data_IF_473052989466
#
_entry.id   IF_473052989466
#
_cell.length_a   1.000
_cell.length_b   1.000
_cell.length_c   1.000
_cell.angle_alpha   90.00
_cell.angle_beta   90.00
_cell.angle_gamma   90.00
#
_symmetry.space_group_name_H-M   'P 1'
#
loop_
_entity.id
_entity.type
_entity.pdbx_description
1 polymer ?
#
# COMPACT_ATOMS: atom_id res chain seq x y z
N UNK A 1 11.29 8.77 -12.63
CA UNK A 1 10.98 8.47 -11.57
C UNK A 1 9.26 9.09 -11.75
N UNK A 2 8.34 8.22 -11.30
CA UNK A 2 6.74 9.06 -11.05
C UNK A 2 7.11 10.22 -10.24
N UNK A 3 6.30 11.11 -10.84
CA UNK A 3 5.68 12.66 -9.95
C UNK A 3 4.37 12.18 -9.67
N UNK A 4 4.04 13.32 -9.04
CA UNK A 4 2.73 13.17 -8.39
C UNK A 4 1.43 12.51 -9.46
N UNK A 5 1.12 13.38 -10.17
CA UNK A 5 0.10 13.17 -11.07
C UNK A 5 0.48 11.42 -12.25
N UNK A 6 1.60 10.79 -12.30
CA UNK A 6 1.81 9.56 -12.67
C UNK A 6 1.28 8.34 -11.78
N UNK A 7 1.66 8.75 -10.46
CA UNK A 7 1.32 8.06 -9.30
C UNK A 7 0.00 8.19 -9.19
N UNK A 8 -1.02 9.32 -9.46
CA UNK A 8 -2.26 9.08 -9.24
C UNK A 8 -2.99 8.34 -10.52
N UNK A 9 -2.50 8.92 -11.62
CA UNK A 9 -3.23 7.81 -13.04
C UNK A 9 -2.87 6.52 -13.11
N UNK A 10 -1.62 5.90 -11.86
CA UNK A 10 -1.50 4.34 -11.47
C UNK A 10 -2.66 4.08 -10.94
N UNK A 11 -2.95 4.57 -10.26
CA UNK A 11 -3.86 4.09 -9.15
C UNK A 11 -5.57 4.70 -9.87
N UNK A 12 -5.38 5.01 -10.26
CA UNK A 12 -6.93 5.55 -11.25
C UNK A 12 -7.14 4.00 -11.96
N UNK A 13 -6.56 4.22 -12.76
CA UNK A 13 -6.23 2.88 -13.48
C UNK A 13 -6.50 1.55 -13.19
N UNK A 14 -6.01 1.53 -12.24
CA UNK A 14 -6.19 0.32 -10.97
C UNK A 14 -7.74 0.05 -10.51
N UNK A 15 -8.25 1.32 -10.23
CA UNK A 15 -9.25 1.46 -9.34
C UNK A 15 -10.69 0.56 -10.48
N UNK A 16 -10.55 1.75 -11.95
CA UNK A 16 -11.08 1.51 -12.87
C UNK A 16 -11.03 0.07 -13.31
N UNK A 17 -10.03 -0.22 -13.07
CA UNK A 17 -9.79 -2.00 -14.08
C UNK A 17 -10.88 -2.62 -12.84
N UNK A 18 -10.69 -2.50 -11.67
CA UNK A 18 -11.63 -3.18 -10.29
C UNK A 18 -13.28 -2.82 -10.56
N UNK A 19 -13.65 -1.59 -10.64
CA UNK A 19 -14.80 -1.02 -11.00
C UNK A 19 -15.83 -1.93 -12.37
N UNK A 20 -14.98 -2.09 -13.85
CA UNK A 20 -14.75 -2.74 -14.78
C UNK A 20 -15.03 -3.94 -14.80
N UNK A 21 -14.98 -4.39 -13.82
CA UNK A 21 -15.23 -6.12 -13.19
C UNK A 21 -16.17 -6.54 -12.29
N UNK A 22 -16.76 -5.40 -11.81
CA UNK A 22 -17.79 -5.48 -10.90
C UNK A 22 -17.28 -5.23 -9.37
N UNK A 23 -15.96 -4.83 -9.28
CA UNK A 23 -15.14 -5.08 -7.65
C UNK A 23 -15.35 -3.71 -7.37
N UNK A 24 -16.40 -3.47 -6.82
CA UNK A 24 -16.60 -2.49 -6.36
C UNK A 24 -16.65 -1.75 -4.61
N UNK A 25 -17.17 -0.82 -3.91
CA UNK A 25 -17.68 -0.82 -2.46
C UNK A 25 -18.71 -1.62 -1.89
N UNK A 26 -18.96 -2.30 -2.63
CA UNK A 26 -20.43 -2.86 -2.37
C UNK A 26 -20.35 -4.36 -2.65
N UNK A 27 -18.86 -4.65 -2.78
CA UNK A 27 -18.64 -6.03 -3.00
C UNK A 27 -17.29 -6.09 -2.15
N UNK A 28 -16.72 -5.13 -1.03
CA UNK A 28 -15.88 -5.34 -0.43
C UNK A 28 -15.78 -6.12 0.71
N UNK A 29 -15.20 -7.28 0.76
CA UNK A 29 -15.01 -8.32 1.76
C UNK A 29 -13.47 -8.62 1.96
N UNK A 30 -13.43 -8.35 3.19
CA UNK A 30 -11.98 -8.22 4.03
C UNK A 30 -11.50 -9.20 4.16
N UNK A 31 -11.89 -10.49 4.35
CA UNK A 31 -11.50 -11.68 4.17
C UNK A 31 -10.97 -11.66 2.83
N UNK A 32 -11.78 -11.84 1.81
CA UNK A 32 -11.14 -12.00 0.32
C UNK A 32 -9.58 -11.17 0.07
N UNK A 33 -10.23 -9.82 0.58
CA UNK A 33 -8.69 -8.86 0.69
C UNK A 33 -7.85 -9.62 1.03
N UNK A 34 -7.71 -9.60 2.95
CA UNK A 34 -6.41 -10.34 3.07
C UNK A 34 -6.04 -11.79 2.23
N UNK A 35 -6.93 -12.99 2.14
CA UNK A 35 -6.61 -14.10 1.37
C UNK A 35 -5.47 -13.62 -0.14
N UNK A 36 -6.26 -12.53 -0.91
CA UNK A 36 -5.43 -11.96 -2.00
C UNK A 36 -4.20 -11.65 -1.40
N UNK A 37 -4.25 -10.58 -0.58
CA UNK A 37 -2.83 -10.44 -0.27
C UNK A 37 -1.79 -11.03 0.28
N UNK A 38 -2.26 -12.03 1.03
CA UNK A 38 -1.87 -13.66 1.48
C UNK A 38 -0.92 -14.73 0.57
N UNK A 39 -2.00 -14.47 -0.52
CA UNK A 39 -1.67 -15.06 -1.88
C UNK A 39 -0.02 -14.42 -2.33
N UNK A 40 -0.44 -13.30 -2.61
CA UNK A 40 0.92 -12.16 -3.17
C UNK A 40 2.18 -12.61 -2.85
N UNK A 41 1.95 -12.51 -0.96
CA UNK A 41 3.30 -12.96 -0.02
C UNK A 41 3.67 -14.36 -0.17
N UNK A 42 2.49 -15.16 -0.14
CA UNK A 42 3.08 -16.41 -0.45
C UNK A 42 4.18 -16.97 -2.23
N UNK A 43 3.60 -16.14 -3.27
CA UNK A 43 4.05 -16.29 -4.42
C UNK A 43 5.67 -15.10 -4.14
N UNK A 44 5.72 -14.14 -3.20
CA UNK A 44 6.97 -13.71 -3.08
C UNK A 44 8.25 -14.62 -2.24
N UNK A 45 7.78 -15.32 -1.57
CA UNK A 45 8.45 -16.20 -0.69
C UNK A 45 8.43 -17.66 -1.38
N UNK A 46 8.14 -18.07 -2.19
CA UNK A 46 8.79 -19.19 -3.51
C UNK A 46 9.21 -18.47 -4.63
N UNK A 47 9.15 -17.15 -4.60
CA UNK A 47 10.10 -16.48 -5.94
C UNK A 47 11.37 -16.99 -5.32
N UNK A 48 11.55 -16.08 -3.80
CA UNK A 48 12.56 -16.54 -2.69
C UNK A 48 13.71 -17.69 -2.28
N UNK A 49 12.77 -18.73 -2.46
CA UNK A 49 13.45 -20.08 -2.43
C UNK A 49 13.66 -20.58 -3.84
N UNK A 50 13.29 -19.87 -4.03
CA UNK A 50 13.78 -20.56 -6.35
C UNK A 50 14.82 -19.22 -6.73
N UNK A 51 15.31 -18.61 -6.35
CA UNK A 51 16.29 -17.30 -6.46
C UNK A 51 15.92 -17.11 -8.07
N UNK A 52 14.69 -16.99 -7.85
CA UNK A 52 13.88 -16.16 -9.28
C UNK A 52 13.84 -14.66 -9.29
N UNK A 53 14.26 -13.46 -9.58
CA UNK A 53 14.33 -12.53 -9.18
C UNK A 53 13.03 -11.62 -9.97
N UNK A 54 12.55 -12.21 -11.36
CA UNK A 54 11.43 -11.68 -11.94
C UNK A 54 10.35 -12.23 -11.27
N UNK A 55 10.56 -13.58 -10.78
CA UNK A 55 9.36 -13.94 -10.26
C UNK A 55 8.67 -12.55 -8.90
N UNK A 56 10.53 -12.39 -7.71
CA UNK A 56 9.96 -11.37 -6.51
C UNK A 56 9.60 -10.25 -7.15
N UNK A 57 9.53 -9.53 -8.38
CA UNK A 57 9.58 -8.40 -8.35
C UNK A 57 8.04 -8.37 -9.05
N UNK A 58 7.63 -9.26 -9.74
CA UNK A 58 5.88 -9.49 -10.41
C UNK A 58 5.63 -9.60 -9.01
N UNK A 59 5.37 -10.74 -8.18
CA UNK A 59 4.80 -10.51 -6.69
C UNK A 59 4.97 -9.42 -5.85
N UNK A 60 6.09 -8.60 -5.86
CA UNK A 60 5.72 -7.14 -4.97
C UNK A 60 4.62 -6.16 -6.08
N UNK A 61 4.87 -6.32 -7.20
CA UNK A 61 4.04 -5.60 -8.12
C UNK A 61 3.03 -5.87 -7.75
N UNK A 62 2.35 -6.94 -7.52
CA UNK A 62 1.06 -7.69 -7.62
C UNK A 62 0.42 -7.36 -5.99
N UNK A 63 1.51 -7.60 -5.39
CA UNK A 63 0.77 -7.21 -3.89
C UNK A 63 0.51 -5.68 -3.88
N UNK A 64 1.32 -4.90 -4.83
CA UNK A 64 0.41 -3.47 -4.75
C UNK A 64 -0.28 -2.97 -5.25
N UNK A 65 -0.67 -3.90 -6.67
CA UNK A 65 -2.05 -3.99 -7.23
C UNK A 65 -3.36 -4.18 -6.43
N UNK A 66 -2.98 -5.27 -5.76
CA UNK A 66 -4.07 -5.89 -4.34
C UNK A 66 -3.99 -4.69 -3.62
N UNK A 67 -3.29 -3.86 -3.10
CA UNK A 67 -3.10 -2.70 -2.14
C UNK A 67 -4.53 -2.09 -2.55
N UNK A 68 -3.78 -1.41 -3.74
CA UNK A 68 -4.63 -0.24 -4.76
C UNK A 68 -5.58 -0.89 -4.61
N UNK A 69 -6.28 -1.81 -5.10
CA UNK A 69 -7.49 -1.80 -5.33
C UNK A 69 -8.68 -2.07 -4.15
N UNK A 70 -7.64 -2.42 -3.29
CA UNK A 70 -8.41 -2.77 -1.47
C UNK A 70 -8.59 -1.02 -0.70
N UNK A 71 -7.56 -0.30 -1.03
CA UNK A 71 -8.09 1.30 -0.78
C UNK A 71 -9.18 1.60 -1.90
N UNK A 72 -8.68 1.21 -2.74
CA UNK A 72 -10.23 1.59 -4.05
C UNK A 72 -11.60 1.25 -3.48
N UNK A 73 -11.69 0.32 -2.99
CA UNK A 73 -13.17 -0.73 -2.55
C UNK A 73 -13.68 0.27 -1.27
N UNK A 74 -12.54 0.66 -0.18
CA UNK A 74 -12.60 1.10 0.70
C UNK A 74 -13.26 2.78 0.61
N UNK A 75 -13.26 2.96 -0.82
CA UNK A 75 -13.74 4.48 -1.13
C UNK A 75 -12.49 5.56 -0.50
N UNK A 76 -11.41 5.02 -0.91
CA UNK A 76 -10.22 5.77 -0.40
C UNK A 76 -9.72 6.15 -1.89
N UNK A 77 -9.94 7.13 -2.57
CA UNK A 77 -9.12 7.78 -3.69
C UNK A 77 -8.10 8.07 -3.72
N UNK A 78 -7.81 8.27 -5.40
CA UNK A 78 -6.28 8.35 -5.63
C UNK A 78 -5.77 9.28 -4.92
N UNK A 79 -5.87 10.36 -4.96
CA UNK A 79 -5.60 11.23 -4.00
C UNK A 79 -4.89 11.36 -2.83
N UNK A 80 -6.27 10.67 -1.92
CA UNK A 80 -5.78 10.28 -0.59
C UNK A 80 -4.60 9.27 -0.63
N UNK A 81 -4.88 8.07 -1.31
CA UNK A 81 -3.87 7.64 -1.02
C UNK A 81 -2.25 7.60 -1.53
N UNK A 82 -2.01 8.70 -1.95
CA UNK A 82 -1.13 9.38 -2.81
C UNK A 82 -0.43 10.31 -1.22
N UNK A 83 -1.21 11.22 -1.34
CA UNK A 83 -1.03 11.46 0.41
C UNK A 83 -0.55 10.87 1.40
N UNK A 84 -1.71 9.97 1.44
CA UNK A 84 -1.24 9.09 2.93
C UNK A 84 0.04 8.31 2.78
N UNK A 85 0.33 7.88 1.33
CA UNK A 85 1.92 7.44 1.47
C UNK A 85 2.86 8.05 1.88
N UNK A 86 2.68 9.54 1.29
CA UNK A 86 3.08 11.03 1.56
C UNK A 86 3.94 10.87 3.17
N UNK A 87 2.63 10.60 3.79
CA UNK A 87 2.63 10.82 5.81
C UNK A 87 3.42 9.67 5.75
N UNK A 88 3.41 8.78 5.50
CA UNK A 88 4.30 7.45 5.55
C UNK A 88 5.60 7.43 5.33
N UNK A 89 5.78 8.17 4.49
CA UNK A 89 7.39 8.25 4.00
C UNK A 89 8.08 9.66 5.19
N UNK A 90 7.16 10.35 5.49
CA UNK A 90 7.42 11.24 6.34
C UNK A 90 8.00 11.21 7.75
N UNK A 91 7.31 10.17 7.88
CA UNK A 91 7.12 9.38 9.38
C UNK A 91 8.23 8.43 9.27
N UNK A 92 8.46 7.74 8.31
CA UNK A 92 9.91 7.29 8.16
C UNK A 92 10.99 7.62 8.01
N UNK A 93 11.02 8.86 7.39
CA UNK A 93 12.04 9.56 6.92
C UNK A 93 12.75 10.30 8.73
N UNK A 94 11.72 10.40 9.39
CA UNK A 94 12.26 10.82 11.26
C UNK A 94 12.58 10.13 11.52
N UNK A 95 12.72 8.74 11.44
CA UNK A 95 13.51 7.63 12.65
C UNK A 95 14.65 7.82 12.14
N UNK A 96 15.53 7.21 13.32
CA UNK A 96 17.52 7.16 13.13
C UNK A 96 18.06 5.83 12.24
N UNK A 97 19.02 5.42 12.34
CA UNK A 97 19.44 4.69 11.88
C UNK A 97 19.90 3.78 12.51
N UNK A 98 19.54 3.92 13.74
CA UNK A 98 19.67 2.73 15.12
C UNK A 98 18.90 1.17 13.93
N UNK A 99 19.72 -0.06 14.42
CA UNK A 99 19.14 -1.44 13.86
C UNK A 99 19.21 -1.83 15.30
N UNK A 100 17.73 -3.00 15.06
CA UNK A 100 17.94 -4.05 16.24
C UNK A 100 18.82 -5.29 15.89
N UNK A 101 18.58 -6.22 16.83
CA UNK A 101 19.52 -7.58 16.02
C UNK A 101 18.90 -8.36 15.27
N UNK A 102 17.81 -7.97 14.72
CA UNK A 102 17.16 -8.45 13.55
C UNK A 102 17.37 -7.73 12.40
N UNK A 103 18.29 -6.36 12.07
CA UNK A 103 18.54 -5.64 11.38
C UNK A 103 17.79 -4.87 11.11
N UNK A 104 16.41 -4.26 11.43
CA UNK A 104 15.01 -3.44 11.52
C UNK A 104 15.48 -2.17 12.27
N UNK A 105 15.12 -1.06 11.39
CA UNK A 105 15.21 0.22 11.74
C UNK A 105 13.71 0.22 13.36
N UNK A 106 14.54 0.84 14.04
CA UNK A 106 13.98 0.73 15.28
C UNK A 106 13.60 2.53 15.25
N UNK A 107 12.49 2.98 16.06
CA UNK A 107 11.92 4.12 16.37
C UNK A 107 12.37 5.08 17.69
N UNK A 108 12.43 5.90 16.96
CA UNK A 108 13.25 7.09 18.34
C UNK A 108 12.45 7.23 19.15
N UNK A 109 12.82 7.38 20.75
CA UNK A 109 11.88 7.51 21.74
C UNK A 109 10.82 8.79 21.52
N UNK A 110 10.74 9.70 20.61
CA UNK A 110 9.90 10.59 20.22
C UNK A 110 9.50 10.36 19.07
N UNK A 111 9.47 9.20 18.37
CA UNK A 111 8.81 9.11 17.13
C UNK A 111 7.22 9.35 17.11
N UNK A 112 6.89 10.17 16.27
CA UNK A 112 5.58 10.27 16.25
C UNK A 112 5.27 9.52 14.39
N UNK A 113 4.04 8.75 14.75
CA UNK A 113 3.81 8.04 13.47
C UNK A 113 3.14 8.97 12.81
N UNK A 114 2.21 8.41 11.50
CA UNK A 114 1.45 8.88 10.42
C UNK A 114 0.17 8.88 10.99
N UNK A 115 -0.50 8.24 12.04
CA UNK A 115 -1.97 7.78 12.03
C UNK A 115 -2.45 9.42 12.39
N UNK A 116 -2.12 10.38 12.99
CA UNK A 116 -3.02 11.51 12.80
C UNK A 116 -3.27 12.11 11.90
N UNK A 117 -2.36 12.09 11.02
CA UNK A 117 -2.04 12.48 9.44
C UNK A 117 -3.09 12.04 8.75
N UNK A 118 -3.33 9.93 8.98
CA UNK A 118 -4.09 9.51 8.00
C UNK A 118 -5.78 10.00 8.20
N UNK A 119 -5.76 10.23 9.55
CA UNK A 119 -6.76 10.26 10.31
C UNK A 119 -7.59 11.56 9.65
N UNK A 120 -6.89 12.33 9.42
CA UNK A 120 -6.94 14.00 8.89
C UNK A 120 -7.45 13.87 7.16
N UNK A 121 -6.81 13.15 7.00
CA UNK A 121 -6.87 12.57 5.45
C UNK A 121 -7.97 12.04 5.38
N UNK A 122 -8.82 11.10 5.50
CA UNK A 122 -9.41 10.40 5.55
C UNK A 122 -11.30 10.84 5.86
N UNK A 123 -11.12 11.91 7.08
CA UNK A 123 -11.98 12.77 7.48
C UNK A 123 -12.38 13.91 6.27
N UNK A 124 -11.58 14.33 5.58
CA UNK A 124 -11.50 15.21 4.51
C UNK A 124 -12.12 14.77 3.11
N UNK A 125 -12.03 13.22 2.91
CA UNK A 125 -12.18 12.69 2.05
C UNK A 125 -13.71 11.81 2.24
N UNK A 126 -14.69 12.10 3.30
CA UNK A 126 -15.68 11.73 3.90
C UNK A 126 -17.16 12.66 3.39
N UNK A 127 -17.17 13.14 2.24
CA UNK A 127 -17.83 14.29 1.45
C UNK A 127 -18.77 13.93 0.92
#
# INVERSE_FOLDING_TARGET
MLNKKQSFEQIERTIKWNELRGNTPDTLDYQLEIDMLQEELNEFKLAVEQDDKVAMFDALLDLDFVRIGTLGKMQIDPYTQVDGYEAVLKANESKSSTKNTAGKITKPTNFTGPEAELAKLLSETSR
#
